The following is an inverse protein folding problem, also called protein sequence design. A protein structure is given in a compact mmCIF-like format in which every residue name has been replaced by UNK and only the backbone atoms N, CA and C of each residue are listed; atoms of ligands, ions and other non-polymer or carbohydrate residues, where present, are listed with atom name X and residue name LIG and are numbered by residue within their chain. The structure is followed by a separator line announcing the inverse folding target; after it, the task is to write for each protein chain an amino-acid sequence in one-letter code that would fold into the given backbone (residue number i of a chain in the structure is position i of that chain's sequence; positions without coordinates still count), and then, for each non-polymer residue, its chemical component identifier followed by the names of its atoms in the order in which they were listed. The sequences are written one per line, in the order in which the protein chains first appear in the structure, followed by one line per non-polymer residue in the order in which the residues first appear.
data_IF_033036742714
#
_entry.id   IF_033036742714
#
_cell.length_a   1.000
_cell.length_b   1.000
_cell.length_c   1.000
_cell.angle_alpha   90.00
_cell.angle_beta   90.00
_cell.angle_gamma   90.00
#
_symmetry.space_group_name_H-M   'P 1'
#
loop_
_entity.id
_entity.type
_entity.pdbx_description
1 polymer ?
#
# COMPACT_ATOMS: atom_id res chain seq x y z
N UNK A 1 0.24 -1.28 -16.94
CA UNK A 1 0.96 -1.89 -17.74
C UNK A 1 1.75 -0.96 -19.08
N UNK A 2 3.38 -0.68 -18.90
CA UNK A 2 3.94 -0.32 -20.26
C UNK A 2 4.63 -1.50 -21.54
N UNK A 3 4.11 -1.07 -22.82
CA UNK A 3 4.63 -1.41 -23.74
C UNK A 3 5.31 -1.17 -24.60
N UNK A 4 6.97 -1.95 -24.55
CA UNK A 4 7.84 -1.59 -25.92
C UNK A 4 8.36 -2.71 -26.23
N UNK A 5 7.99 -1.56 -27.97
CA UNK A 5 8.29 -2.85 -29.52
C UNK A 5 7.26 -2.60 -30.35
N UNK A 6 7.39 -3.47 -31.29
CA UNK A 6 6.96 -3.51 -32.32
C UNK A 6 6.69 -5.18 -33.05
N UNK A 7 5.92 -4.79 -33.57
CA UNK A 7 5.18 -6.36 -34.53
C UNK A 7 5.75 -8.01 -33.80
N UNK A 8 5.11 -8.53 -32.43
CA UNK A 8 5.25 -9.57 -31.76
C UNK A 8 6.77 -9.14 -30.78
N UNK A 9 7.03 -8.33 -30.83
CA UNK A 9 8.56 -8.87 -30.08
C UNK A 9 8.04 -7.26 -29.24
N UNK A 10 7.31 -7.33 -28.07
CA UNK A 10 6.57 -5.89 -27.18
C UNK A 10 7.43 -6.46 -25.59
N UNK A 11 8.51 -5.78 -25.04
CA UNK A 11 8.38 -5.97 -23.85
C UNK A 11 7.55 -5.31 -22.63
N UNK A 12 6.78 -6.28 -21.79
CA UNK A 12 5.84 -5.55 -21.22
C UNK A 12 6.29 -5.60 -19.94
N UNK A 13 6.44 -4.22 -19.36
CA UNK A 13 6.61 -3.85 -17.68
C UNK A 13 5.66 -4.30 -16.78
N UNK A 14 6.10 -4.08 -15.61
CA UNK A 14 5.10 -3.59 -14.16
C UNK A 14 4.11 -2.74 -14.71
N UNK A 15 2.57 -3.09 -13.87
CA UNK A 15 1.87 -2.08 -13.85
C UNK A 15 2.32 -0.76 -12.55
N UNK A 16 1.61 -0.12 -12.88
CA UNK A 16 1.86 1.34 -12.16
C UNK A 16 0.93 1.76 -11.05
N UNK A 17 0.96 2.52 -10.42
CA UNK A 17 0.07 3.47 -9.66
C UNK A 17 -0.40 4.76 -10.25
N UNK A 18 -1.80 4.84 -10.71
CA UNK A 18 -2.42 5.68 -11.67
C UNK A 18 -2.74 7.12 -11.08
N UNK A 19 -1.99 8.06 -11.52
CA UNK A 19 -1.71 9.28 -10.76
C UNK A 19 -0.58 10.13 -10.30
N UNK A 20 0.77 8.69 -10.23
CA UNK A 20 1.83 9.30 -10.11
C UNK A 20 3.00 9.47 -11.45
N UNK A 21 3.92 10.30 -11.50
CA UNK A 21 5.17 10.13 -11.74
C UNK A 21 5.97 9.35 -11.82
N UNK A 22 5.97 8.58 -13.31
CA UNK A 22 6.77 7.15 -13.28
C UNK A 22 8.17 7.91 -14.20
N UNK A 23 9.52 6.99 -13.98
CA UNK A 23 10.03 7.07 -15.13
C UNK A 23 10.16 5.87 -15.88
N UNK A 24 10.17 6.26 -17.27
CA UNK A 24 10.22 4.79 -17.81
C UNK A 24 11.84 5.14 -18.98
N UNK A 25 12.45 4.20 -18.55
CA UNK A 25 13.82 3.67 -19.77
C UNK A 25 13.70 3.16 -20.40
N UNK A 26 14.05 2.69 -21.63
CA UNK A 26 14.83 1.79 -22.57
C UNK A 26 15.84 1.81 -23.15
N UNK A 27 16.61 0.33 -22.56
CA UNK A 27 17.95 0.37 -22.88
C UNK A 27 18.50 -0.66 -23.76
N UNK A 28 18.82 -1.06 -25.15
CA UNK A 28 19.12 -1.57 -26.31
C UNK A 28 20.56 -1.56 -26.17
N UNK A 29 21.37 -3.15 -25.67
CA UNK A 29 22.19 -3.04 -25.83
C UNK A 29 23.21 -4.66 -25.56
N UNK A 30 24.12 -5.08 -27.01
CA UNK A 30 24.50 -6.74 -26.81
C UNK A 30 23.22 -7.13 -27.12
N UNK A 31 22.16 -7.12 -28.16
CA UNK A 31 21.17 -8.09 -28.35
C UNK A 31 20.01 -7.91 -27.33
N UNK A 32 20.06 -7.15 -26.61
CA UNK A 32 18.82 -7.18 -25.35
C UNK A 32 18.17 -6.04 -25.63
N UNK A 33 16.86 -5.94 -24.87
CA UNK A 33 16.20 -5.24 -24.20
C UNK A 33 15.58 -5.18 -23.31
N UNK A 34 16.13 -3.93 -22.68
CA UNK A 34 15.79 -3.70 -21.31
C UNK A 34 15.10 -2.73 -21.13
N UNK A 35 13.87 -2.55 -20.44
CA UNK A 35 12.97 -2.18 -19.62
C UNK A 35 13.16 -1.58 -18.39
N UNK A 36 13.06 -0.03 -17.82
CA UNK A 36 13.59 0.35 -16.44
C UNK A 36 12.28 1.22 -15.86
N UNK A 37 11.44 0.90 -15.12
CA UNK A 37 11.05 1.43 -14.14
C UNK A 37 11.26 2.30 -12.98
N UNK A 38 11.33 3.60 -12.68
CA UNK A 38 11.55 4.05 -11.87
C UNK A 38 12.70 4.08 -11.42
N UNK A 39 13.83 3.47 -12.29
CA UNK A 39 15.00 3.80 -12.33
C UNK A 39 15.60 2.14 -12.50
N UNK A 40 14.59 1.22 -11.72
CA UNK A 40 15.27 -0.58 -11.47
C UNK A 40 14.95 -0.98 -13.00
N UNK A 41 15.74 -2.30 -12.91
CA UNK A 41 15.35 -3.35 -14.10
C UNK A 41 14.18 -3.70 -14.16
N UNK A 42 13.26 -3.83 -15.08
CA UNK A 42 12.15 -4.47 -14.74
C UNK A 42 10.94 -5.10 -15.56
N UNK A 43 11.74 -5.13 -16.89
CA UNK A 43 11.98 -6.20 -17.64
C UNK A 43 13.02 -6.08 -18.96
N UNK A 44 13.26 -7.51 -19.03
CA UNK A 44 13.69 -7.63 -20.32
C UNK A 44 13.90 -9.00 -21.21
N UNK A 45 14.02 -8.84 -22.79
CA UNK A 45 14.20 -9.72 -23.21
C UNK A 45 15.45 -9.95 -24.48
N UNK A 46 15.61 -11.05 -24.89
CA UNK A 46 16.70 -10.96 -26.06
C UNK A 46 16.11 -10.46 -27.42
N UNK A 47 16.59 -9.12 -27.75
CA UNK A 47 15.82 -9.05 -28.73
C UNK A 47 17.21 -8.97 -30.18
N UNK A 48 17.06 -9.01 -31.50
CA UNK A 48 17.57 -8.72 -32.43
C UNK A 48 17.47 -7.66 -33.26
N UNK A 49 16.92 -6.55 -32.86
CA UNK A 49 16.61 -4.94 -33.76
C UNK A 49 17.56 -4.45 -33.38
N UNK A 50 18.27 -3.73 -34.38
CA UNK A 50 18.92 -2.06 -34.58
C UNK A 50 18.09 -1.73 -35.10
N UNK A 51 17.38 -0.43 -34.36
CA UNK A 51 16.63 0.94 -34.93
C UNK A 51 17.03 1.28 -36.08
N UNK A 52 16.30 0.98 -37.52
CA UNK A 52 16.82 2.09 -38.89
C UNK A 52 17.08 3.61 -38.61
N UNK A 53 16.95 4.19 -37.77
CA UNK A 53 16.37 5.63 -37.21
C UNK A 53 15.69 6.11 -38.47
N UNK A 54 14.87 5.80 -39.40
CA UNK A 54 13.82 6.12 -40.05
C UNK A 54 12.29 5.94 -39.49
N UNK A 55 11.41 6.59 -39.94
CA UNK A 55 10.05 6.98 -39.54
C UNK A 55 9.67 8.07 -38.19
N UNK A 56 8.70 7.68 -37.68
CA UNK A 56 8.56 8.88 -36.92
C UNK A 56 8.36 8.47 -35.29
N UNK A 57 8.82 9.27 -34.16
CA UNK A 57 8.70 8.81 -32.77
C UNK A 57 7.62 9.05 -32.24
N UNK A 58 6.70 7.89 -32.11
CA UNK A 58 5.14 8.15 -31.41
C UNK A 58 5.53 8.17 -29.76
N UNK A 59 4.91 8.88 -29.54
CA UNK A 59 4.67 9.02 -28.13
C UNK A 59 3.28 9.27 -27.44
N UNK A 60 2.78 8.24 -26.46
CA UNK A 60 1.53 8.26 -26.08
C UNK A 60 0.60 7.88 -26.65
N UNK A 61 0.95 6.78 -28.18
CA UNK A 61 0.52 6.04 -28.88
C UNK A 61 1.07 5.78 -30.12
N UNK A 62 0.78 4.98 -30.59
CA UNK A 62 1.06 4.51 -32.10
C UNK A 62 0.01 4.83 -33.39
N UNK A 63 0.64 4.27 -34.75
CA UNK A 63 -0.29 4.16 -35.94
C UNK A 63 -1.05 3.15 -35.61
N UNK A 64 -2.42 3.65 -35.96
CA UNK A 64 -2.76 2.31 -35.76
C UNK A 64 -3.48 0.99 -34.78
N UNK A 65 -3.26 2.00 -33.44
CA UNK A 65 -3.58 1.78 -32.21
C UNK A 65 -4.77 2.10 -31.71
N UNK A 66 -5.67 2.05 -31.13
CA UNK A 66 -6.40 2.54 -30.52
C UNK A 66 -6.38 2.56 -28.18
N UNK A 67 -5.29 2.14 -28.23
CA UNK A 67 -4.98 2.19 -27.24
C UNK A 67 -4.24 3.59 -26.83
N UNK A 68 -4.49 5.07 -26.13
CA UNK A 68 -3.71 6.37 -26.44
C UNK A 68 -3.44 6.14 -24.45
N UNK A 69 -1.94 6.65 -24.66
CA UNK A 69 -2.04 6.98 -22.62
C UNK A 69 -2.60 8.11 -22.62
N UNK A 70 -3.63 8.05 -21.54
CA UNK A 70 -4.90 8.61 -20.46
C UNK A 70 -3.71 9.44 -18.81
N UNK A 71 -2.87 10.30 -19.69
CA UNK A 71 -1.83 10.88 -18.68
C UNK A 71 -0.82 12.19 -19.13
N UNK A 72 0.00 12.33 -18.64
CA UNK A 72 1.59 13.50 -18.78
C UNK A 72 2.46 13.02 -19.21
N UNK A 73 3.04 13.60 -19.99
CA UNK A 73 4.41 13.66 -20.59
C UNK A 73 5.43 14.59 -20.14
N UNK A 74 6.50 13.95 -19.63
CA UNK A 74 6.96 15.04 -19.88
C UNK A 74 9.41 14.90 -20.16
N UNK A 75 9.84 15.83 -20.15
CA UNK A 75 11.31 15.29 -20.23
C UNK A 75 11.60 14.07 -20.98
N UNK A 76 10.99 13.56 -22.73
CA UNK A 76 11.87 12.79 -23.39
C UNK A 76 12.95 13.03 -23.61
N UNK A 77 13.87 11.81 -23.63
CA UNK A 77 15.08 12.09 -24.31
C UNK A 77 16.04 11.12 -25.26
N UNK A 78 16.59 10.81 -25.46
CA UNK A 78 17.17 9.94 -26.27
C UNK A 78 18.46 9.96 -26.45
N UNK A 79 19.90 9.03 -26.27
CA UNK A 79 21.17 8.73 -25.97
C UNK A 79 21.41 8.32 -26.79
N UNK A 80 22.97 8.59 -27.25
CA UNK A 80 23.66 8.05 -28.16
C UNK A 80 23.97 6.79 -28.03
N UNK A 81 23.85 6.08 -26.52
CA UNK A 81 24.93 5.15 -25.85
C UNK A 81 23.88 4.57 -25.33
N UNK A 82 24.08 3.39 -24.97
CA UNK A 82 23.22 2.55 -23.81
C UNK A 82 23.79 3.22 -22.51
N UNK A 83 22.82 3.23 -22.02
CA UNK A 83 22.81 3.97 -20.46
C UNK A 83 23.44 3.02 -19.53
N UNK A 84 24.38 2.65 -18.66
CA UNK A 84 24.47 1.81 -17.34
C UNK A 84 23.19 2.48 -16.50
N UNK A 85 23.16 1.20 -15.53
CA UNK A 85 21.94 1.61 -14.48
C UNK A 85 22.39 3.11 -13.75
N UNK A 86 23.33 3.36 -13.20
CA UNK A 86 23.90 4.45 -12.46
C UNK A 86 23.27 5.70 -13.71
N UNK A 87 24.00 6.06 -15.13
CA UNK A 87 23.21 6.83 -15.82
C UNK A 87 21.90 6.38 -15.85
N UNK A 88 20.93 5.91 -15.90
CA UNK A 88 19.74 6.45 -15.82
C UNK A 88 18.95 6.88 -14.36
N UNK A 89 19.62 6.19 -13.36
CA UNK A 89 19.24 7.38 -12.22
C UNK A 89 19.60 8.55 -12.74
N UNK A 90 20.97 8.78 -13.04
CA UNK A 90 21.56 10.21 -13.52
C UNK A 90 20.42 11.26 -14.48
N UNK A 91 19.99 10.11 -14.98
CA UNK A 91 19.00 10.67 -16.30
C UNK A 91 17.47 11.17 -15.49
N UNK A 92 16.94 10.38 -14.49
CA UNK A 92 15.93 10.72 -13.73
C UNK A 92 15.34 12.15 -12.90
N UNK A 93 16.80 12.54 -12.30
CA UNK A 93 17.28 13.91 -12.66
C UNK A 93 16.63 15.09 -13.41
N UNK A 94 16.19 14.73 -13.97
CA UNK A 94 16.00 15.78 -15.38
C UNK A 94 16.94 17.16 -15.54
N UNK A 95 16.89 17.98 -16.08
CA UNK A 95 17.92 19.00 -16.00
C UNK A 95 18.59 19.08 -14.82
N UNK A 96 20.54 18.92 -15.09
CA UNK A 96 21.19 18.26 -14.56
C UNK A 96 21.97 19.82 -14.31
N UNK A 97 21.72 20.66 -13.97
CA UNK A 97 21.85 22.15 -14.16
C UNK A 97 21.25 22.54 -12.67
N UNK A 98 20.48 21.89 -12.40
CA UNK A 98 19.35 22.15 -11.23
C UNK A 98 19.81 21.45 -10.00
N UNK A 99 19.85 22.31 -8.95
CA UNK A 99 19.28 21.35 -7.51
C UNK A 99 18.82 20.04 -7.58
N UNK A 100 18.71 18.91 -7.27
CA UNK A 100 18.52 17.54 -6.85
C UNK A 100 18.59 16.70 -5.64
N UNK A 101 17.80 15.56 -5.85
CA UNK A 101 17.46 14.93 -4.26
C UNK A 101 17.14 15.71 -2.88
N UNK A 102 16.25 16.64 -3.15
CA UNK A 102 15.97 17.62 -1.99
C UNK A 102 15.65 16.17 -0.80
N UNK A 103 15.92 16.97 0.31
CA UNK A 103 15.66 16.49 2.15
C UNK A 103 14.99 17.35 2.81
N UNK A 104 13.66 16.91 3.39
CA UNK A 104 12.80 16.27 3.07
C UNK A 104 12.67 16.00 1.51
N UNK A 105 12.29 14.98 0.81
CA UNK A 105 11.72 14.44 -0.66
C UNK A 105 10.86 15.17 -0.56
N UNK A 106 10.22 15.64 -2.28
CA UNK A 106 9.64 16.55 -2.53
C UNK A 106 7.92 15.50 -2.53
N UNK A 107 6.89 16.88 -2.02
CA UNK A 107 5.56 16.09 -2.02
C UNK A 107 5.69 14.81 -1.03
N UNK A 108 6.60 14.77 -0.09
CA UNK A 108 6.86 13.92 1.07
C UNK A 108 6.11 14.36 2.53
N UNK A 109 5.88 13.74 3.62
CA UNK A 109 5.20 14.05 4.89
C UNK A 109 6.22 13.16 5.80
N UNK A 110 7.63 13.91 5.96
CA UNK A 110 7.83 13.24 6.89
C UNK A 110 7.79 13.46 8.40
N UNK A 111 8.43 12.44 9.49
CA UNK A 111 8.44 13.21 10.75
C UNK A 111 9.47 14.62 11.03
N UNK A 112 9.15 15.10 12.44
CA UNK A 112 9.48 16.26 12.43
C UNK A 112 10.90 16.55 12.68
N UNK A 113 11.70 15.31 13.31
CA UNK A 113 13.06 15.05 13.42
C UNK A 113 13.74 14.87 11.58
N UNK A 114 13.00 14.54 10.94
CA UNK A 114 13.69 14.38 9.22
C UNK A 114 13.32 15.59 8.54
N UNK A 115 12.68 16.53 9.23
CA UNK A 115 12.33 17.67 8.16
C UNK A 115 13.26 18.64 8.25
N UNK A 116 14.64 18.60 8.85
CA UNK A 116 15.50 19.65 8.73
C UNK A 116 16.81 19.02 9.61
N UNK A 117 17.93 19.64 8.83
CA UNK A 117 18.13 21.32 7.65
C UNK A 117 17.36 19.95 6.64
N UNK A 118 17.26 21.27 5.28
CA UNK A 118 17.03 21.36 4.34
C UNK A 118 18.35 20.88 3.85
N UNK A 119 18.09 19.57 2.55
CA UNK A 119 19.27 19.31 1.93
C UNK A 119 19.05 19.08 0.47
N UNK A 120 20.38 19.24 -0.17
CA UNK A 120 19.85 18.90 -1.74
C UNK A 120 21.64 18.54 -2.37
N UNK A 121 21.38 17.97 -3.54
CA UNK A 121 22.62 17.75 -4.27
C UNK A 121 22.53 18.95 -5.01
N UNK A 122 23.92 19.58 -5.43
CA UNK A 122 24.17 20.40 -6.07
C UNK A 122 23.75 20.32 -7.40
N UNK A 123 23.62 21.35 -8.41
CA UNK A 123 23.49 21.07 -9.71
C UNK A 123 25.23 21.29 -10.66
N UNK A 124 25.23 20.83 -11.66
CA UNK A 124 26.65 20.29 -12.51
C UNK A 124 27.80 21.33 -11.91
N UNK A 125 27.24 23.06 -12.49
CA UNK A 125 28.11 23.47 -12.65
C UNK A 125 27.52 25.21 -11.32
N UNK A 126 26.76 24.48 -10.10
CA UNK A 126 26.94 25.42 -9.14
C UNK A 126 28.01 25.42 -8.27
N UNK A 127 28.27 26.93 -7.86
CA UNK A 127 28.98 27.00 -6.82
C UNK A 127 29.02 27.39 -5.60
N UNK A 128 27.63 28.01 -5.38
CA UNK A 128 26.56 28.33 -4.48
C UNK A 128 24.97 28.73 -4.62
N UNK A 129 24.55 28.40 -3.78
CA UNK A 129 22.88 27.85 -3.75
C UNK A 129 22.44 29.24 -3.29
N UNK A 130 21.02 29.61 -3.92
CA UNK A 130 20.14 31.03 -3.06
C UNK A 130 18.87 29.89 -2.72
N UNK A 131 19.32 29.98 -1.05
CA UNK A 131 17.89 29.38 -0.73
C UNK A 131 16.83 29.75 -0.35
N UNK A 132 15.36 29.44 -0.77
CA UNK A 132 14.25 30.03 -0.70
C UNK A 132 13.41 29.03 0.14
N UNK A 133 12.31 29.18 1.32
CA UNK A 133 11.33 28.84 2.02
C UNK A 133 10.12 29.09 2.52
N UNK A 134 9.13 29.00 2.12
CA UNK A 134 7.92 29.64 3.33
C UNK A 134 6.89 28.72 2.74
N UNK A 135 5.20 29.20 3.21
CA UNK A 135 4.60 28.37 3.43
C UNK A 135 3.15 28.54 2.08
N UNK A 136 3.40 29.75 1.25
CA UNK A 136 3.05 29.73 -0.24
C UNK A 136 3.69 29.31 -1.51
N UNK A 137 3.23 28.34 -2.35
CA UNK A 137 4.01 27.91 -3.15
C UNK A 137 4.48 28.72 -4.62
N UNK A 138 3.33 29.71 -4.81
CA UNK A 138 3.54 30.83 -5.93
C UNK A 138 4.41 31.82 -5.19
N UNK A 139 4.27 32.21 -3.82
CA UNK A 139 5.01 33.17 -3.46
C UNK A 139 6.84 32.86 -3.51
N UNK A 140 6.96 31.46 -3.17
CA UNK A 140 8.43 30.85 -3.40
C UNK A 140 8.43 30.87 -5.01
N UNK A 141 7.84 30.35 -5.74
CA UNK A 141 7.99 30.71 -7.43
C UNK A 141 8.25 31.59 -7.55
N UNK A 142 7.68 32.79 -7.38
CA UNK A 142 7.89 34.40 -7.50
C UNK A 142 9.04 35.32 -7.00
N UNK A 143 9.60 34.13 -5.88
CA UNK A 143 10.68 34.90 -4.93
C UNK A 143 11.90 34.87 -5.83
N UNK A 144 12.55 36.41 -5.29
CA UNK A 144 14.20 36.63 -5.62
C UNK A 144 15.16 37.28 -4.14
N UNK A 145 16.07 37.37 -4.98
CA UNK A 145 16.91 37.70 -3.51
C UNK A 145 16.73 39.05 -3.15
N UNK A 146 15.43 39.78 -3.23
CA UNK A 146 14.75 40.80 -2.34
C UNK A 146 13.98 40.86 -2.07
N UNK A 147 12.96 39.33 -2.02
CA UNK A 147 11.97 38.70 -1.07
C UNK A 147 12.36 38.53 0.06
N UNK A 148 12.58 39.53 1.19
CA UNK A 148 12.67 38.97 2.48
C UNK A 148 12.22 37.90 3.45
N UNK A 149 10.51 38.01 3.10
CA UNK A 149 10.15 36.71 4.21
C UNK A 149 10.43 35.63 3.64
N UNK A 150 10.83 35.36 2.28
CA UNK A 150 10.77 34.04 1.46
C UNK A 150 12.69 33.44 1.32
N UNK A 151 13.09 34.61 1.06
CA UNK A 151 14.59 34.51 0.58
C UNK A 151 15.55 34.28 1.95
N UNK A 152 16.34 33.09 1.91
CA UNK A 152 17.10 32.55 3.29
C UNK A 152 18.74 32.80 3.35
N UNK A 153 18.87 33.33 2.17
CA UNK A 153 20.39 33.99 2.13
C UNK A 153 21.34 32.67 1.34
N UNK A 154 22.11 32.95 0.37
CA UNK A 154 23.07 31.91 0.02
C UNK A 154 23.89 31.36 0.49
N UNK A 155 23.73 30.15 0.63
CA UNK A 155 24.60 29.01 0.96
C UNK A 155 25.86 29.03 0.17
N UNK A 156 26.92 28.22 1.06
CA UNK A 156 28.26 27.94 0.32
C UNK A 156 27.30 25.93 0.42
N UNK A 157 27.04 25.40 1.19
CA UNK A 157 27.21 24.12 1.28
C UNK A 157 25.55 23.92 1.19
N UNK A 158 25.34 22.51 0.94
CA UNK A 158 24.51 21.87 0.78
C UNK A 158 22.92 21.55 1.67
N UNK A 159 23.19 22.46 2.52
CA UNK A 159 22.47 22.06 4.03
C UNK A 159 21.95 23.68 4.46
N UNK A 160 20.48 23.90 5.04
CA UNK A 160 19.70 24.20 5.41
C UNK A 160 18.72 24.45 5.99
N UNK A 161 19.20 25.35 7.65
CA UNK A 161 17.91 25.16 8.89
C UNK A 161 17.21 26.10 8.80
N UNK A 162 16.24 25.95 8.26
CA UNK A 162 15.26 27.57 8.80
C UNK A 162 15.34 27.63 10.10
N UNK A 163 15.20 28.81 10.62
CA UNK A 163 15.74 29.55 12.14
C UNK A 163 14.39 29.46 12.88
N UNK A 164 13.43 29.66 11.83
CA UNK A 164 12.17 29.74 11.82
C UNK A 164 11.70 28.32 12.04
N UNK A 165 12.13 27.22 12.10
CA UNK A 165 11.56 25.57 12.18
C UNK A 165 10.78 25.24 11.54
N UNK A 166 10.07 24.50 11.87
CA UNK A 166 8.32 23.63 11.29
C UNK A 166 7.70 23.51 12.51
N UNK A 167 6.50 23.37 12.24
CA UNK A 167 5.43 22.97 12.96
C UNK A 167 5.22 21.29 13.07
N UNK A 168 5.15 20.79 14.55
CA UNK A 168 4.16 19.48 14.11
C UNK A 168 2.90 19.26 13.19
N UNK A 169 2.59 18.76 12.19
CA UNK A 169 1.35 18.83 11.94
C UNK A 169 1.35 19.79 10.76
N UNK A 170 2.17 20.70 10.70
CA UNK A 170 2.35 22.13 10.17
C UNK A 170 2.57 21.80 8.48
N UNK A 171 2.20 22.57 7.48
CA UNK A 171 2.55 22.62 6.30
C UNK A 171 1.75 22.83 5.12
N UNK A 172 1.43 22.46 4.10
CA UNK A 172 2.57 22.38 3.52
C UNK A 172 3.81 23.58 3.35
N UNK A 173 5.00 23.09 3.70
CA UNK A 173 6.15 23.86 3.37
C UNK A 173 6.77 23.85 1.97
N UNK A 174 6.77 25.22 1.25
CA UNK A 174 7.63 24.98 -0.15
C UNK A 174 8.93 25.88 -0.12
N UNK A 175 9.67 25.09 -0.63
CA UNK A 175 11.22 25.59 -1.10
C UNK A 175 11.58 25.37 -2.33
N UNK A 176 12.85 26.10 -2.70
CA UNK A 176 13.37 26.18 -4.21
C UNK A 176 14.63 26.51 -3.97
N UNK A 177 15.66 25.91 -4.54
CA UNK A 177 17.66 26.37 -4.54
C UNK A 177 17.46 26.73 -5.72
N UNK A 178 17.97 28.13 -6.32
CA UNK A 178 18.36 28.47 -7.51
C UNK A 178 20.33 28.26 -7.36
N UNK A 179 20.39 27.71 -8.47
CA UNK A 179 22.41 27.32 -8.36
C UNK A 179 22.90 28.66 -8.95
N UNK A 180 23.71 29.51 -8.32
CA UNK A 180 24.83 30.29 -8.80
C UNK A 180 26.00 29.82 -9.22
N UNK A 181 26.15 29.73 -10.58
CA UNK A 181 26.88 28.81 -11.27
C UNK A 181 28.28 29.48 -11.35
N UNK A 182 29.53 28.64 -11.91
CA UNK A 182 30.41 28.69 -11.61
C UNK A 182 31.01 30.19 -12.45
N UNK A 183 29.85 30.63 -13.81
CA UNK A 183 30.22 31.40 -14.69
C UNK A 183 29.09 32.85 -14.47
N UNK A 184 29.08 32.73 -13.32
CA UNK A 184 27.86 33.40 -12.30
C UNK A 184 26.41 34.39 -12.74
N UNK A 185 26.09 32.99 -13.88
CA UNK A 185 25.04 32.26 -13.90
C UNK A 185 23.65 32.08 -12.88
N UNK A 186 22.36 31.90 -12.95
CA UNK A 186 20.91 32.05 -11.95
C UNK A 186 20.68 30.14 -13.07
N UNK A 187 20.59 29.35 -12.14
CA UNK A 187 19.54 28.25 -12.51
C UNK A 187 18.92 27.99 -11.71
N UNK A 188 17.78 28.89 -11.97
CA UNK A 188 16.08 28.95 -11.39
C UNK A 188 16.01 27.20 -10.93
N UNK A 189 15.65 26.82 -10.07
CA UNK A 189 15.91 25.69 -8.91
C UNK A 189 13.72 25.19 -9.74
N UNK A 190 13.52 23.76 -9.10
CA UNK A 190 12.32 23.10 -8.71
C UNK A 190 11.61 23.65 -7.75
N UNK A 191 10.35 24.08 -7.66
CA UNK A 191 9.66 23.55 -6.43
C UNK A 191 9.67 22.56 -5.67
N UNK A 192 9.98 22.14 -4.35
CA UNK A 192 9.70 21.14 -3.51
C UNK A 192 8.70 21.50 -2.50
N UNK A 193 8.26 20.40 -1.92
CA UNK A 193 7.12 20.57 -0.73
C UNK A 193 7.60 19.41 -0.17
N UNK A 194 7.71 19.83 1.07
CA UNK A 194 6.65 18.76 2.41
C UNK A 194 5.99 18.86 3.76
N UNK A 195 4.79 18.06 3.90
CA UNK A 195 4.09 18.42 4.90
C UNK A 195 4.98 17.52 6.77
N UNK A 196 4.82 18.39 7.86
CA UNK A 196 5.46 17.63 8.94
C UNK A 196 4.32 16.98 9.26
N UNK A 197 4.72 15.63 9.42
CA UNK A 197 3.60 14.41 9.75
C UNK A 197 3.26 14.77 11.10
N UNK A 198 1.72 14.64 11.85
CA UNK A 198 0.86 14.97 12.49
C UNK A 198 0.95 13.29 13.67
N UNK A 199 1.70 12.92 13.30
CA UNK A 199 2.25 11.40 14.07
C UNK A 199 3.43 10.54 14.10
N UNK A 200 4.25 10.16 14.74
CA UNK A 200 5.49 9.27 15.12
C UNK A 200 5.47 8.37 13.97
N UNK A 201 6.32 8.37 12.96
CA UNK A 201 6.09 7.03 12.55
C UNK A 201 7.26 6.69 12.99
N UNK A 202 6.51 4.72 13.28
CA UNK A 202 7.40 3.94 14.17
C UNK A 202 7.93 3.03 12.78
N UNK A 203 7.43 2.91 11.47
CA UNK A 203 7.72 2.01 10.74
C UNK A 203 6.78 2.27 9.30
N UNK A 204 7.39 2.31 8.69
CA UNK A 204 6.68 2.46 7.21
C UNK A 204 7.29 0.90 6.37
N UNK A 205 7.60 0.21 6.45
CA UNK A 205 8.39 -0.68 5.45
C UNK A 205 8.65 -0.06 4.52
N UNK A 206 9.49 0.58 3.91
CA UNK A 206 10.05 1.46 2.75
C UNK A 206 11.26 1.15 2.65
N UNK A 207 12.15 0.87 3.69
CA UNK A 207 13.65 0.65 3.73
C UNK A 207 13.98 -0.67 3.36
N UNK A 208 13.25 -1.74 3.37
CA UNK A 208 13.97 -3.03 2.83
C UNK A 208 13.99 -3.54 1.71
N UNK A 209 14.86 -4.41 1.41
CA UNK A 209 14.79 -4.84 -0.02
C UNK A 209 15.28 -6.26 -0.24
N UNK A 210 15.64 -7.07 -1.54
CA UNK A 210 15.65 -8.69 -1.61
C UNK A 210 17.16 -8.59 -1.19
N UNK A 211 18.06 -7.84 -1.15
CA UNK A 211 19.53 -7.72 -1.03
C UNK A 211 20.26 -7.44 0.29
N UNK A 212 21.20 -7.80 0.53
CA UNK A 212 21.99 -7.86 1.75
C UNK A 212 22.48 -6.06 1.83
N UNK A 213 22.39 -5.33 2.84
CA UNK A 213 22.36 -6.09 4.31
C UNK A 213 20.89 -5.01 4.49
N UNK A 214 20.06 -4.49 3.56
CA UNK A 214 19.04 -4.21 3.68
C UNK A 214 17.49 -5.18 3.77
N UNK A 215 18.20 -6.59 3.82
CA UNK A 215 16.69 -7.39 4.11
C UNK A 215 15.53 -6.85 4.85
N UNK A 216 14.45 -7.10 4.98
CA UNK A 216 13.48 -7.26 6.19
C UNK A 216 14.18 -8.26 7.38
N UNK A 217 14.81 -9.20 7.07
CA UNK A 217 15.25 -10.22 8.25
C UNK A 217 16.51 -9.95 8.77
N UNK A 218 17.39 -8.79 8.26
CA UNK A 218 18.31 -8.08 9.37
C UNK A 218 17.77 -7.37 10.04
N UNK A 219 16.40 -6.81 10.38
CA UNK A 219 16.05 -5.67 11.09
C UNK A 219 14.87 -6.09 11.84
N UNK A 220 14.04 -7.16 11.80
CA UNK A 220 13.11 -7.42 12.22
C UNK A 220 13.38 -9.18 12.73
N UNK A 221 13.49 -9.25 13.94
CA UNK A 221 13.98 -10.40 14.94
C UNK A 221 12.21 -11.50 14.71
N UNK A 222 12.14 -12.55 14.31
CA UNK A 222 11.24 -13.27 14.27
C UNK A 222 11.18 -14.96 14.60
N UNK A 223 10.34 -15.57 13.95
CA UNK A 223 10.56 -17.03 14.95
C UNK A 223 11.45 -18.46 14.14
N UNK A 224 12.33 -17.42 12.75
CA UNK A 224 12.58 -18.52 11.93
C UNK A 224 14.03 -19.07 12.49
N UNK A 225 13.81 -20.06 12.55
CA UNK A 225 15.00 -21.18 13.46
C UNK A 225 14.60 -21.22 14.95
N UNK A 226 13.80 -20.68 15.79
CA UNK A 226 13.53 -20.83 17.21
C UNK A 226 11.80 -21.76 16.72
N UNK A 227 11.98 -23.11 17.66
CA UNK A 227 11.39 -23.83 18.09
C UNK A 227 9.65 -23.89 18.46
N UNK A 228 9.93 -22.37 19.52
CA UNK A 228 9.17 -22.12 20.18
C UNK A 228 8.29 -20.43 19.73
N UNK A 229 8.93 -20.42 18.71
CA UNK A 229 8.16 -18.73 18.44
C UNK A 229 7.51 -19.51 16.70
N UNK A 230 6.52 -19.12 15.95
CA UNK A 230 6.18 -19.42 14.85
C UNK A 230 5.81 -18.33 13.95
N UNK A 231 6.47 -17.05 14.38
CA UNK A 231 6.09 -16.23 13.40
C UNK A 231 7.07 -15.91 12.27
N UNK A 232 6.93 -15.88 11.24
CA UNK A 232 8.09 -15.31 10.23
C UNK A 232 7.05 -14.12 9.57
N UNK A 233 8.51 -13.35 9.18
CA UNK A 233 8.60 -12.00 8.56
C UNK A 233 8.54 -11.82 7.55
N UNK A 234 8.46 -11.50 6.25
CA UNK A 234 8.28 -11.03 5.50
C UNK A 234 8.15 -12.57 4.54
N UNK A 235 8.45 -13.21 3.21
CA UNK A 235 8.48 -14.31 2.61
C UNK A 235 10.10 -15.09 2.80
N UNK A 236 10.18 -15.80 3.55
CA UNK A 236 11.57 -16.43 3.48
C UNK A 236 12.28 -17.04 2.57
N UNK A 237 10.67 -17.81 1.13
CA UNK A 237 11.16 -18.15 0.13
C UNK A 237 10.31 -18.00 -0.70
N UNK A 238 10.46 -16.53 -1.24
CA UNK A 238 9.97 -16.12 -1.88
C UNK A 238 9.89 -16.72 -3.69
N UNK A 239 8.87 -16.78 -4.17
CA UNK A 239 9.13 -17.33 -5.84
C UNK A 239 9.28 -16.01 -6.44
N UNK A 240 10.69 -15.37 -6.82
CA UNK A 240 10.58 -14.66 -7.81
C UNK A 240 10.59 -14.63 -9.19
N UNK A 241 10.19 -15.93 -9.58
CA UNK A 241 10.27 -15.81 -10.76
C UNK A 241 8.41 -15.74 -11.28
N UNK A 242 7.40 -16.23 -9.91
CA UNK A 242 6.75 -15.56 -9.86
C UNK A 242 6.26 -14.33 -9.78
N UNK A 243 7.14 -13.23 -9.53
CA UNK A 243 7.12 -11.94 -9.13
C UNK A 243 6.82 -11.54 -6.97
N UNK A 244 7.04 -12.46 -6.46
CA UNK A 244 7.50 -12.34 -4.96
C UNK A 244 8.57 -12.02 -4.71
N UNK A 245 8.94 -10.91 -3.66
CA UNK A 245 9.80 -10.26 -3.19
C UNK A 245 9.92 -10.74 -1.57
N UNK A 246 10.87 -10.68 -0.68
CA UNK A 246 11.17 -10.71 0.79
C UNK A 246 9.71 -9.72 1.58
N UNK A 247 9.57 -8.82 0.70
CA UNK A 247 8.21 -7.88 1.21
C UNK A 247 6.86 -7.96 0.04
N UNK A 248 6.03 -7.52 0.51
CA UNK A 248 5.09 -7.54 -0.51
C UNK A 248 4.18 -6.24 -1.41
N UNK A 249 4.73 -6.42 -2.42
CA UNK A 249 4.99 -5.25 -3.06
C UNK A 249 3.75 -4.53 -4.40
N UNK A 250 3.10 -6.19 -4.30
CA UNK A 250 1.65 -5.81 -5.10
C UNK A 250 0.20 -5.56 -4.09
N UNK A 251 0.31 -5.54 -2.55
CA UNK A 251 -0.72 -5.39 -1.93
C UNK A 251 -0.13 -4.45 -0.81
N UNK A 252 -0.09 -2.90 -0.96
CA UNK A 252 0.16 -2.02 -0.15
C UNK A 252 -0.74 -1.14 -0.24
N UNK A 253 -0.53 -0.68 1.53
CA UNK A 253 -1.74 0.51 1.71
C UNK A 253 -1.44 1.93 1.35
N UNK A 254 -0.24 1.78 1.01
CA UNK A 254 1.08 3.48 0.44
C UNK A 254 2.38 2.88 0.66
N UNK A 255 3.05 3.39 -0.10
CA UNK A 255 4.25 3.32 -0.19
C UNK A 255 4.61 2.53 -1.13
N UNK A 256 5.88 1.64 -1.56
CA UNK A 256 6.28 0.82 -2.35
C UNK A 256 6.17 -0.72 -1.94
N UNK A 257 6.21 -0.81 -0.45
CA UNK A 257 6.26 -2.14 -0.32
C UNK A 257 5.18 -2.34 1.55
N UNK A 258 4.88 -3.24 1.53
CA UNK A 258 4.77 -3.91 2.58
C UNK A 258 5.11 -5.29 3.76
N UNK A 259 5.05 -5.20 4.69
CA UNK A 259 5.78 -6.32 5.84
C UNK A 259 4.55 -7.35 5.82
N UNK A 260 4.95 -8.10 5.11
CA UNK A 260 4.00 -9.73 5.28
C UNK A 260 4.25 -10.60 6.98
N UNK A 261 3.36 -10.36 7.56
CA UNK A 261 3.51 -11.37 9.23
C UNK A 261 2.89 -12.36 8.85
N UNK A 262 3.76 -13.85 8.65
CA UNK A 262 3.10 -15.12 8.96
C UNK A 262 3.27 -15.78 10.35
N UNK A 263 1.91 -16.22 11.00
CA UNK A 263 2.31 -16.91 12.02
C UNK A 263 1.76 -18.18 12.31
N UNK A 264 1.99 -19.42 13.15
CA UNK A 264 1.68 -20.82 13.57
C UNK A 264 1.58 -20.71 14.88
N UNK A 265 0.50 -20.22 15.53
CA UNK A 265 0.21 -20.84 17.07
C UNK A 265 -0.22 -21.80 17.38
N UNK A 266 0.30 -23.25 16.79
CA UNK A 266 -0.02 -24.58 16.89
C UNK A 266 1.42 -25.03 18.19
N UNK A 267 0.92 -24.69 19.47
CA UNK A 267 2.08 -25.40 20.33
C UNK A 267 3.31 -24.47 20.32
N UNK A 268 2.93 -23.50 19.71
CA UNK A 268 4.29 -21.80 19.31
C UNK A 268 3.30 -20.68 20.04
N UNK A 269 4.35 -19.50 20.42
CA UNK A 269 3.83 -18.63 20.44
C UNK A 269 4.26 -17.69 19.04
N UNK A 270 3.77 -16.47 19.22
CA UNK A 270 4.22 -15.64 17.31
C UNK A 270 4.37 -14.58 17.96
N UNK A 271 5.97 -14.15 17.39
CA UNK A 271 6.26 -12.92 18.37
C UNK A 271 7.35 -12.20 17.15
N UNK A 272 7.30 -11.11 16.41
CA UNK A 272 8.43 -10.27 15.64
C UNK A 272 8.60 -9.29 16.54
N UNK A 273 10.19 -8.58 16.97
CA UNK A 273 10.53 -7.26 17.29
C UNK A 273 11.35 -6.85 16.03
N UNK A 274 11.41 -5.45 16.28
CA UNK A 274 11.97 -4.76 15.73
C UNK A 274 12.52 -3.81 16.95
N UNK A 275 13.62 -3.40 17.02
CA UNK A 275 13.91 -2.61 17.90
C UNK A 275 14.73 -1.23 17.46
N UNK A 276 14.32 -0.13 17.38
CA UNK A 276 14.68 1.00 16.83
C UNK A 276 15.38 1.87 17.85
N UNK A 277 15.54 2.81 17.40
CA UNK A 277 17.22 3.88 18.13
C UNK A 277 16.18 4.19 19.10
N UNK A 278 16.49 4.47 20.24
CA UNK A 278 15.86 4.73 21.66
C UNK A 278 14.83 6.28 21.61
N UNK A 279 13.48 5.69 21.48
CA UNK A 279 12.69 7.16 20.83
C UNK A 279 11.62 7.61 22.22
N UNK A 280 11.35 8.74 22.16
CA UNK A 280 10.37 8.79 23.28
C UNK A 280 8.86 8.65 22.69
N UNK A 281 8.34 7.95 22.79
CA UNK A 281 7.18 7.47 22.24
C UNK A 281 5.76 8.42 22.91
N UNK A 282 5.98 9.25 23.40
CA UNK A 282 5.41 10.38 24.25
C UNK A 282 5.32 11.76 23.84
N UNK A 283 6.26 12.30 23.14
CA UNK A 283 6.30 13.22 22.47
C UNK A 283 5.15 13.85 21.81
N UNK A 284 5.30 15.14 21.99
CA UNK A 284 3.85 15.99 20.98
C UNK A 284 2.18 15.27 21.77
N UNK A 285 2.63 14.66 22.99
CA UNK A 285 1.38 14.22 23.82
C UNK A 285 0.67 13.01 22.78
N UNK A 286 1.48 12.06 21.99
CA UNK A 286 0.53 10.82 21.61
C UNK A 286 -0.02 9.84 22.34
N UNK A 287 -1.10 10.02 21.98
CA UNK A 287 -1.74 8.54 23.28
C UNK A 287 -2.74 7.03 22.42
N UNK A 288 -2.19 7.69 21.17
CA UNK A 288 -3.39 6.49 20.03
C UNK A 288 -2.01 5.49 19.43
N UNK A 289 -2.06 4.21 19.21
CA UNK A 289 -0.80 3.71 18.20
C UNK A 289 -2.60 3.52 16.78
N UNK A 290 -1.61 3.76 15.98
CA UNK A 290 -2.72 3.17 14.82
C UNK A 290 -1.88 2.58 13.47
N UNK A 291 -2.42 1.49 12.90
CA UNK A 291 -1.91 0.45 12.18
C UNK A 291 -2.77 0.03 10.90
N UNK A 292 -2.61 0.29 9.88
CA UNK A 292 -2.51 -0.89 8.57
C UNK A 292 -2.25 -1.92 8.95
N UNK A 293 -3.97 -2.66 8.30
CA UNK A 293 -3.48 -4.22 8.27
C UNK A 293 -4.15 -4.60 7.49
N UNK A 294 -3.68 -5.96 6.80
CA UNK A 294 -4.59 -6.68 5.51
C UNK A 294 -4.34 -7.96 6.00
N UNK A 295 -5.45 -8.75 6.20
CA UNK A 295 -5.95 -10.03 6.82
C UNK A 295 -7.16 -10.42 7.67
N UNK A 296 -7.17 -11.57 7.28
CA UNK A 296 -8.51 -11.15 8.81
C UNK A 296 -8.24 -11.44 10.13
N UNK A 297 -8.76 -10.65 11.06
CA UNK A 297 -8.52 -10.43 12.49
C UNK A 297 -9.34 -11.75 12.71
N UNK A 298 -8.27 -12.88 13.49
CA UNK A 298 -7.97 -14.13 13.76
C UNK A 298 -9.12 -14.08 15.30
N UNK A 299 -10.17 -13.55 15.41
CA UNK A 299 -11.35 -13.20 16.47
C UNK A 299 -12.80 -12.56 16.22
N UNK A 300 -13.11 -13.16 17.42
CA UNK A 300 -14.84 -12.57 18.05
C UNK A 300 -14.04 -11.17 19.01
N UNK A 301 -14.36 -10.13 18.37
CA UNK A 301 -14.65 -9.20 18.96
C UNK A 301 -15.36 -8.30 19.63
N UNK A 302 -15.67 -8.18 21.04
CA UNK A 302 -16.62 -7.82 21.47
C UNK A 302 -16.62 -6.10 21.86
N UNK A 303 -17.34 -5.13 21.55
CA UNK A 303 -17.27 -4.16 21.30
C UNK A 303 -17.93 -3.55 22.38
N UNK A 304 -18.51 -2.10 22.41
CA UNK A 304 -19.47 -1.41 23.36
C UNK A 304 -20.64 -1.49 23.02
N UNK A 305 -21.38 -1.73 23.93
CA UNK A 305 -23.02 -1.76 23.52
C UNK A 305 -23.83 -3.25 23.11
N UNK A 306 -22.68 -4.02 22.85
CA UNK A 306 -22.93 -5.58 22.59
C UNK A 306 -22.83 -5.97 21.15
N UNK A 307 -22.08 -4.84 20.43
CA UNK A 307 -21.51 -4.76 19.41
C UNK A 307 -20.55 -6.15 18.98
N UNK A 308 -20.52 -6.98 18.43
CA UNK A 308 -19.72 -7.79 17.92
C UNK A 308 -19.39 -7.86 16.56
N UNK A 309 -17.75 -8.01 16.50
CA UNK A 309 -16.95 -8.25 15.08
C UNK A 309 -16.70 -9.35 14.91
N UNK A 310 -17.22 -10.25 13.77
CA UNK A 310 -16.41 -11.39 13.97
C UNK A 310 -15.82 -11.96 12.39
N UNK A 311 -15.13 -12.59 11.96
CA UNK A 311 -14.72 -13.44 10.90
C UNK A 311 -15.14 -14.94 10.71
N UNK A 312 -15.50 -15.39 9.63
CA UNK A 312 -15.83 -16.78 9.34
C UNK A 312 -15.25 -17.12 8.31
N UNK A 313 -14.68 -18.42 8.54
CA UNK A 313 -14.18 -19.51 7.42
C UNK A 313 -15.21 -20.29 7.41
N UNK A 314 -14.38 -21.37 6.92
CA UNK A 314 -14.86 -23.18 6.29
C UNK A 314 -15.99 -23.27 4.97
N UNK A 315 -16.30 -24.49 5.04
CA UNK A 315 -16.65 -25.06 3.87
C UNK A 315 -18.30 -24.74 3.47
N UNK A 316 -19.27 -23.65 4.41
CA UNK A 316 -20.61 -23.44 4.74
C UNK A 316 -21.21 -24.79 5.57
N UNK A 317 -22.54 -24.52 5.80
CA UNK A 317 -23.21 -24.82 6.67
C UNK A 317 -24.42 -25.52 5.70
N UNK A 318 -24.65 -26.03 4.17
CA UNK A 318 -25.53 -26.51 3.52
C UNK A 318 -25.15 -27.75 3.47
N UNK A 319 -24.17 -28.72 3.55
CA UNK A 319 -23.90 -30.01 3.15
C UNK A 319 -24.02 -31.08 4.67
N UNK A 320 -23.89 -32.14 4.75
CA UNK A 320 -23.88 -33.29 6.23
C UNK A 320 -23.30 -32.66 7.39
N UNK A 321 -22.26 -31.64 7.06
CA UNK A 321 -21.09 -31.04 8.37
C UNK A 321 -21.10 -29.69 8.23
N UNK A 322 -21.09 -29.28 9.06
CA UNK A 322 -21.12 -27.24 9.01
C UNK A 322 -19.97 -26.68 9.30
N UNK A 323 -19.15 -26.08 8.81
CA UNK A 323 -17.79 -25.16 9.01
C UNK A 323 -17.98 -23.79 8.86
N UNK A 324 -17.76 -23.04 9.92
CA UNK A 324 -18.21 -21.81 10.02
C UNK A 324 -17.80 -21.58 11.53
N UNK A 325 -17.62 -19.98 12.01
CA UNK A 325 -17.63 -19.88 13.05
C UNK A 325 -19.18 -18.87 14.26
N UNK A 326 -19.41 -19.43 15.17
CA UNK A 326 -20.19 -18.64 15.90
C UNK A 326 -19.75 -18.55 17.10
N UNK A 327 -20.47 -17.50 17.96
CA UNK A 327 -20.01 -16.82 19.32
C UNK A 327 -22.39 -17.60 19.83
N UNK A 328 -22.05 -18.57 20.60
CA UNK A 328 -23.13 -19.18 21.10
C UNK A 328 -23.11 -19.02 23.04
N UNK A 329 -24.31 -18.72 23.36
CA UNK A 329 -25.01 -19.24 24.47
C UNK A 329 -25.56 -20.05 24.44
N UNK A 330 -25.78 -21.18 25.54
CA UNK A 330 -26.71 -22.04 25.63
C UNK A 330 -28.33 -21.78 25.93
N UNK A 331 -29.09 -22.50 25.33
CA UNK A 331 -30.81 -21.63 25.67
C UNK A 331 -31.17 -23.17 25.91
N UNK A 332 -32.62 -23.12 27.09
CA UNK A 332 -33.18 -23.96 27.56
C UNK A 332 -34.61 -23.96 27.40
N UNK A 333 -35.43 -24.52 27.04
CA UNK A 333 -37.02 -24.02 26.42
C UNK A 333 -37.04 -23.40 25.18
N UNK A 334 -38.46 -22.94 25.40
CA UNK A 334 -38.52 -21.69 24.41
C UNK A 334 -37.78 -20.45 24.88
N UNK A 335 -37.68 -19.78 23.53
CA UNK A 335 -36.31 -18.29 23.56
C UNK A 335 -36.50 -17.85 22.05
N UNK A 336 -35.60 -16.34 21.93
CA UNK A 336 -35.53 -15.84 20.93
C UNK A 336 -33.87 -15.18 20.85
N UNK A 337 -33.23 -14.75 19.53
CA UNK A 337 -32.60 -14.56 19.30
C UNK A 337 -32.55 -13.64 18.31
N UNK A 338 -32.06 -12.37 18.49
CA UNK A 338 -31.96 -11.04 17.84
C UNK A 338 -31.03 -10.42 17.70
N UNK A 339 -30.47 -10.30 15.81
CA UNK A 339 -28.87 -9.07 15.99
C UNK A 339 -29.46 -8.14 14.75
N UNK A 340 -28.57 -6.92 15.01
CA UNK A 340 -29.25 -6.39 13.96
C UNK A 340 -27.51 -6.70 13.08
N UNK A 341 -27.33 -7.30 11.63
CA UNK A 341 -26.68 -7.56 11.01
C UNK A 341 -26.28 -5.83 10.22
N UNK A 342 -25.05 -5.68 10.55
CA UNK A 342 -25.15 -3.74 10.31
C UNK A 342 -23.83 -4.04 9.17
N UNK A 343 -22.89 -5.09 8.84
CA UNK A 343 -22.10 -5.16 7.38
C UNK A 343 -22.02 -7.06 7.46
N UNK A 344 -21.77 -7.38 6.12
CA UNK A 344 -21.17 -8.46 5.72
C UNK A 344 -20.31 -8.18 4.52
N UNK A 345 -19.26 -8.57 4.59
CA UNK A 345 -17.90 -8.85 3.30
C UNK A 345 -18.70 -9.44 2.47
N UNK A 346 -18.02 -8.94 1.23
CA UNK A 346 -18.37 -9.94 -0.33
C UNK A 346 -17.50 -10.56 -0.42
N UNK A 347 -16.96 -11.63 0.21
CA UNK A 347 -15.59 -12.68 -0.28
C UNK A 347 -16.70 -13.97 -0.95
N UNK A 348 -17.85 -13.79 -0.84
CA UNK A 348 -18.89 -14.50 -1.94
C UNK A 348 -20.47 -14.08 -1.85
N UNK A 349 -20.75 -14.26 -3.01
CA UNK A 349 -22.36 -14.19 -2.99
C UNK A 349 -23.10 -15.15 -1.81
N UNK A 350 -22.47 -15.74 -1.47
CA UNK A 350 -23.59 -16.32 -0.47
C UNK A 350 -22.57 -16.59 1.09
N UNK A 351 -21.41 -16.11 1.20
CA UNK A 351 -21.54 -15.12 2.60
C UNK A 351 -22.50 -15.03 3.41
N UNK A 352 -21.98 -15.36 5.13
CA UNK A 352 -23.49 -15.42 5.58
C UNK A 352 -23.02 -14.26 7.26
N UNK A 353 -24.04 -13.60 7.24
CA UNK A 353 -23.55 -13.19 8.92
C UNK A 353 -25.34 -12.60 9.62
N UNK A 354 -25.42 -13.78 10.42
CA UNK A 354 -27.14 -13.80 11.02
C UNK A 354 -26.80 -14.56 13.04
N UNK A 355 -27.80 -15.34 12.74
CA UNK A 355 -28.61 -15.52 13.83
C UNK A 355 -28.56 -17.08 14.19
N UNK A 356 -28.50 -17.73 14.50
CA UNK A 356 -29.16 -19.19 14.42
C UNK A 356 -29.60 -19.77 15.97
N UNK A 357 -30.29 -21.24 16.11
CA UNK A 357 -30.21 -21.51 17.04
C UNK A 357 -29.97 -23.14 16.76
N UNK A 358 -29.18 -23.87 17.45
CA UNK A 358 -28.33 -24.97 17.45
C UNK A 358 -29.19 -26.38 18.56
N UNK A 359 -28.96 -27.44 17.93
CA UNK A 359 -29.46 -28.58 18.77
C UNK A 359 -27.94 -28.74 19.85
N UNK A 360 -27.05 -28.90 18.88
CA UNK A 360 -25.75 -29.32 19.68
C UNK A 360 -24.50 -28.39 18.98
N UNK A 361 -23.38 -28.85 19.51
CA UNK A 361 -22.18 -28.13 18.32
C UNK A 361 -21.53 -29.27 17.63
N UNK A 362 -22.14 -30.15 17.32
CA UNK A 362 -21.68 -31.40 16.57
C UNK A 362 -21.79 -30.44 15.09
N UNK A 363 -20.88 -30.69 14.12
CA UNK A 363 -21.40 -30.50 13.22
C UNK A 363 -22.31 -30.44 11.94
N UNK A 364 -22.82 -31.89 12.27
CA UNK A 364 -24.00 -32.24 11.55
C UNK A 364 -25.30 -31.98 12.25
N UNK A 365 -25.21 -30.77 13.36
CA UNK A 365 -26.60 -30.49 14.02
C UNK A 365 -27.52 -30.15 13.42
N UNK A 366 -28.92 -30.33 13.72
CA UNK A 366 -30.00 -29.87 13.32
C UNK A 366 -30.14 -28.24 14.21
N UNK A 367 -30.49 -27.63 13.03
CA UNK A 367 -30.66 -25.74 13.29
C UNK A 367 -31.44 -25.15 12.55
N UNK A 368 -31.64 -24.23 13.28
CA UNK A 368 -32.16 -22.81 12.40
C UNK A 368 -31.92 -21.56 12.39
N UNK A 369 -31.74 -21.09 10.93
CA UNK A 369 -30.70 -20.15 10.68
C UNK A 369 -31.67 -18.96 10.10
N UNK A 370 -30.94 -17.52 10.35
CA UNK A 370 -31.65 -16.32 9.67
C UNK A 370 -30.50 -15.59 9.08
N UNK A 371 -30.18 -15.11 8.10
CA UNK A 371 -28.72 -14.43 7.75
C UNK A 371 -28.89 -13.67 6.77
N UNK A 372 -28.30 -12.75 6.34
CA UNK A 372 -28.08 -11.92 5.12
C UNK A 372 -26.66 -12.28 4.54
N UNK A 373 -26.94 -12.48 3.42
CA UNK A 373 -25.32 -12.34 2.36
C UNK A 373 -25.69 -11.04 1.08
N UNK A 374 -24.23 -11.24 0.91
CA UNK A 374 -24.05 -9.74 0.25
C UNK A 374 -24.72 -9.74 -1.42
N UNK A 375 -24.91 -11.27 -2.06
CA UNK A 375 -25.31 -11.13 -3.05
C UNK A 375 -26.69 -11.90 -3.14
N UNK A 376 -27.73 -12.01 -2.01
CA UNK A 376 -28.55 -13.04 -2.31
C UNK A 376 -29.43 -12.87 -1.07
N UNK A 377 -29.75 -11.65 -0.67
CA UNK A 377 -30.47 -11.07 0.47
C UNK A 377 -30.18 -11.70 1.90
N UNK A 378 -31.79 -11.25 2.21
CA UNK A 378 -32.00 -12.05 3.49
C UNK A 378 -32.39 -13.70 2.92
N UNK A 379 -31.95 -15.09 4.05
CA UNK A 379 -32.32 -16.18 3.96
C UNK A 379 -33.28 -17.11 5.16
N UNK A 380 -33.93 -17.75 5.30
CA UNK A 380 -34.00 -18.86 6.57
C UNK A 380 -33.33 -20.23 5.53
N UNK A 381 -32.63 -20.99 6.64
CA UNK A 381 -32.08 -22.54 6.26
C UNK A 381 -32.13 -23.18 7.63
N UNK A 382 -32.16 -24.13 7.51
CA UNK A 382 -32.24 -25.06 8.36
C UNK A 382 -32.09 -26.61 7.90
N UNK A 383 -30.99 -27.06 8.92
CA UNK A 383 -31.36 -28.32 9.02
C UNK A 383 -32.25 -29.33 10.08
N UNK A 384 -32.99 -30.10 9.16
CA UNK A 384 -33.94 -30.56 10.42
C UNK A 384 -33.91 -32.05 10.65
N UNK A 385 -32.76 -32.76 10.08
CA UNK A 385 -32.42 -34.08 10.75
C UNK A 385 -30.80 -34.13 10.40
N UNK A 386 -30.22 -34.71 12.16
CA UNK A 386 -29.06 -34.53 12.08
C UNK A 386 -28.30 -35.56 10.98
N UNK A 387 -26.98 -34.42 10.36
CA UNK A 387 -26.39 -35.42 9.31
C UNK A 387 -26.75 -35.65 7.89
N UNK A 388 -27.54 -34.37 7.51
CA UNK A 388 -28.35 -34.55 6.33
C UNK A 388 -28.29 -33.14 5.93
N UNK A 389 -28.25 -32.62 4.98
CA UNK A 389 -28.10 -31.86 3.88
C UNK A 389 -29.11 -30.84 4.41
N UNK A 390 -28.80 -29.33 4.98
CA UNK A 390 -29.91 -28.46 5.07
C UNK A 390 -30.78 -27.97 3.51
N UNK A 391 -31.70 -27.47 4.52
CA UNK A 391 -33.14 -26.78 3.29
C UNK A 391 -32.98 -25.27 3.79
N UNK A 392 -32.97 -24.69 2.42
CA UNK A 392 -33.42 -23.44 2.48
C UNK A 392 -34.76 -22.73 2.06
N UNK A 393 -34.85 -21.45 2.22
CA UNK A 393 -36.74 -20.95 1.58
C UNK A 393 -36.46 -20.80 0.03
N UNK A 394 -36.04 -21.06 -0.83
CA UNK A 394 -36.26 -20.92 -2.27
C UNK A 394 -37.52 -20.24 -2.12
N UNK A 395 -39.10 -20.60 -1.91
CA UNK A 395 -39.90 -20.90 -2.33
C UNK A 395 -40.87 -19.79 -0.99
N UNK A 396 -40.40 -19.63 -0.03
CA UNK A 396 -41.35 -18.76 1.23
C UNK A 396 -40.59 -18.06 1.96
N UNK A 397 -40.45 -17.04 1.19
CA UNK A 397 -40.25 -15.28 2.51
C UNK A 397 -38.86 -14.84 3.04
N UNK A 398 -38.18 -14.56 1.98
CA UNK A 398 -37.35 -13.46 2.19
C UNK A 398 -36.71 -12.62 0.42
N UNK A 399 -37.07 -10.97 0.99
CA UNK A 399 -36.84 -10.54 0.44
C UNK A 399 -35.55 -10.16 -0.39
N UNK A 400 -35.39 -10.77 -2.05
CA UNK A 400 -34.18 -10.74 -2.79
C UNK A 400 -33.30 -9.25 -2.39
N UNK A 401 -34.06 -8.29 -1.79
CA UNK A 401 -33.61 -7.29 -1.73
C UNK A 401 -33.22 -6.54 -0.71
N UNK A 402 -32.97 -7.39 0.47
CA UNK A 402 -32.46 -6.93 1.61
C UNK A 402 -30.94 -7.08 1.90
N UNK A 403 -30.56 -6.54 2.25
CA UNK A 403 -28.65 -5.98 2.26
C UNK A 403 -28.54 -5.93 4.54
N UNK A 404 -27.30 -5.83 4.43
CA UNK A 404 -27.34 -4.72 5.80
C UNK A 404 -26.74 -3.54 5.09
N UNK A 405 -27.60 -2.56 6.33
CA UNK A 405 -27.87 -3.13 7.90
C UNK A 405 -29.02 -3.67 8.54
N UNK A 406 -29.26 -4.94 8.79
CA UNK A 406 -31.04 -5.49 8.54
C UNK A 406 -31.13 -5.97 10.47
N UNK A 407 -32.19 -5.66 10.83
CA UNK A 407 -32.81 -6.36 12.06
C UNK A 407 -33.09 -8.08 11.51
N UNK A 408 -32.73 -9.36 12.55
CA UNK A 408 -33.12 -10.14 12.06
C UNK A 408 -33.27 -11.13 13.04
N UNK A 409 -34.20 -11.84 13.40
CA UNK A 409 -34.73 -12.62 14.50
C UNK A 409 -35.10 -13.71 14.46
N UNK A 410 -34.70 -14.79 15.26
CA UNK A 410 -35.57 -16.39 15.57
C UNK A 410 -35.87 -16.16 16.51
N UNK A 411 -37.24 -17.56 16.54
CA UNK A 411 -38.21 -18.01 17.69
C UNK A 411 -38.18 -18.98 17.60
N UNK A 412 -37.52 -19.67 18.95
CA UNK A 412 -38.39 -21.12 19.32
C UNK A 412 -39.10 -21.35 20.08
N UNK A 413 -40.62 -21.96 19.65
CA UNK A 413 -41.95 -22.26 20.67
C UNK A 413 -41.29 -23.39 21.41
N UNK A 414 -42.41 -22.88 22.01
CA UNK A 414 -42.28 -24.18 23.79
C UNK A 414 -42.45 -26.00 22.38
N UNK A 415 -42.94 -26.11 21.57
CA UNK A 415 -42.96 -27.55 20.83
C UNK A 415 -41.58 -28.02 20.35
N UNK A 416 -40.81 -26.41 20.14
CA UNK A 416 -39.25 -26.55 19.87
C UNK A 416 -39.63 -26.31 17.98
N UNK A 417 -40.34 -25.76 17.47
CA UNK A 417 -40.27 -25.13 16.11
C UNK A 417 -39.62 -23.73 16.23
#
# INVERSE_FOLDING_TARGET
EWVFGHDGDNLAGSSVTAGDWHHLAVVYANGSKRLYLDGFLDAQTTASMNGDNTGKLWIGGASGVTEYLQGKIDDARVYSKALTQAEIWEAMRGDPRLAWGPMPANSSTPNLKETTPLRWSPGENASQHDVYFGNDRDAVADANTSTTDIYRGRQIGTSYTPPEGVEWGGGPYYWRIDEYNTDATISEGRIWSFTVADYILVEDFEDYNDYEPDTIFDMWMDGWGVDTNGSEVGYATPDFPGGEHFVETNIVHGGSQSMPYFYDNNFKYSEATYSPTQRDWTEEGVGVLSLWFRGNPAGLLEGPAGTYTMSGAGADIWDQADEFRYAWKQLSGAGTISAQVLSVENTNGWAKAGVMIRESLDPGSKFAAVYITPGNGCRFQARLVTGVDAVSDSDVTTLTNITAPHWIKLERDAAGN
#
